data_IF_331989912182
#
_entry.id   IF_331989912182
#
_cell.length_a   1.000
_cell.length_b   1.000
_cell.length_c   1.000
_cell.angle_alpha   90.00
_cell.angle_beta   90.00
_cell.angle_gamma   90.00
#
_symmetry.space_group_name_H-M   'P 1'
#
loop_
_entity.id
_entity.type
_entity.pdbx_description
1 polymer ?
#
# COMPACT_ATOMS: atom_id res chain seq x y z
N UNK A 1 17.64 -7.24 5.64
CA UNK A 1 16.68 -7.69 4.53
C UNK A 1 16.53 -6.20 3.58
N UNK A 2 16.59 -6.30 2.36
CA UNK A 2 15.95 -5.17 1.47
C UNK A 2 14.90 -5.68 1.18
N UNK A 3 13.90 -4.56 0.92
CA UNK A 3 12.30 -4.68 0.41
C UNK A 3 12.24 -4.87 -1.06
N UNK A 4 11.51 -5.59 -1.90
CA UNK A 4 12.23 -6.25 -3.15
C UNK A 4 10.41 -6.19 -4.03
N UNK A 5 9.57 -6.60 -3.52
CA UNK A 5 8.24 -6.14 -4.17
C UNK A 5 7.07 -6.03 -3.07
N UNK A 6 6.18 -4.89 -3.34
CA UNK A 6 5.04 -4.16 -2.67
C UNK A 6 3.78 -4.44 -3.85
N UNK A 7 2.70 -4.70 -2.95
CA UNK A 7 1.43 -4.64 -3.61
C UNK A 7 0.71 -6.28 -3.86
N UNK A 8 -0.13 -5.98 -5.00
CA UNK A 8 -0.42 -7.48 -5.33
C UNK A 8 0.31 -7.72 -6.34
N UNK A 9 1.09 -9.42 -6.23
CA UNK A 9 1.43 -10.07 -6.98
C UNK A 9 0.32 -11.00 -7.93
N UNK A 10 0.07 -11.42 -9.24
CA UNK A 10 -0.17 -12.32 -10.17
C UNK A 10 -0.03 -13.35 -9.94
N UNK A 11 1.02 -13.98 -8.90
CA UNK A 11 1.53 -15.21 -8.93
C UNK A 11 1.87 -15.63 -10.05
N UNK A 12 2.27 -16.85 -9.90
CA UNK A 12 3.16 -17.64 -11.44
C UNK A 12 2.62 -17.76 -12.14
N UNK A 13 2.91 -17.73 -13.67
CA UNK A 13 1.98 -17.20 -15.03
C UNK A 13 1.02 -18.56 -14.96
N UNK A 14 1.40 -19.64 -14.72
CA UNK A 14 0.60 -20.54 -15.02
C UNK A 14 -0.35 -21.15 -13.97
N UNK A 15 -0.69 -20.44 -12.78
CA UNK A 15 -1.85 -20.64 -11.25
C UNK A 15 -1.88 -19.23 -11.09
N UNK A 16 -2.07 -18.21 -11.65
CA UNK A 16 -2.72 -16.98 -12.03
C UNK A 16 -3.71 -16.82 -10.35
N UNK A 17 -2.99 -16.65 -9.06
CA UNK A 17 -3.23 -16.56 -7.92
C UNK A 17 -3.18 -15.12 -7.63
N UNK A 18 -4.18 -14.67 -7.31
CA UNK A 18 -3.71 -12.97 -6.55
C UNK A 18 -3.64 -13.25 -5.02
N UNK A 19 -2.42 -12.25 -5.08
CA UNK A 19 -2.18 -12.62 -3.47
C UNK A 19 -0.83 -11.70 -3.40
N UNK A 20 -0.86 -11.42 -1.80
CA UNK A 20 0.04 -10.24 -1.67
C UNK A 20 1.82 -10.41 -1.92
N UNK A 21 2.78 -9.74 -2.55
CA UNK A 21 3.65 -10.03 -3.01
C UNK A 21 4.31 -10.18 -1.41
N UNK A 22 5.42 -10.81 -1.59
CA UNK A 22 6.57 -11.38 -0.69
C UNK A 22 7.07 -10.35 -0.87
N UNK A 23 7.40 -9.27 0.36
CA UNK A 23 8.06 -7.88 0.33
C UNK A 23 9.65 -7.95 0.45
N UNK A 24 10.47 -9.49 1.61
CA UNK A 24 11.48 -9.64 1.98
C UNK A 24 12.39 -10.95 1.31
N UNK A 25 13.39 -10.30 1.03
CA UNK A 25 14.15 -11.77 0.00
C UNK A 25 15.08 -12.11 1.64
N UNK A 26 15.20 -11.73 2.34
CA UNK A 26 16.14 -12.33 3.79
C UNK A 26 15.11 -12.25 5.35
N UNK A 27 15.84 -13.36 5.61
CA UNK A 27 14.84 -13.66 7.16
C UNK A 27 14.74 -12.66 7.92
N UNK A 28 14.38 -11.32 7.67
CA UNK A 28 13.91 -10.44 9.28
C UNK A 28 12.78 -11.18 9.92
N UNK A 29 12.75 -10.97 10.97
CA UNK A 29 11.93 -10.48 11.92
C UNK A 29 10.77 -10.33 11.27
N UNK A 30 9.34 -10.83 11.99
CA UNK A 30 8.50 -10.04 11.58
C UNK A 30 7.85 -9.09 12.20
N UNK A 31 8.52 -8.28 13.37
CA UNK A 31 8.38 -6.95 13.91
C UNK A 31 8.82 -6.08 12.43
N UNK A 32 10.53 -6.24 12.36
CA UNK A 32 11.17 -5.32 11.05
C UNK A 32 10.34 -5.07 10.07
N UNK A 33 9.78 -6.34 9.56
CA UNK A 33 8.96 -6.67 8.18
C UNK A 33 7.61 -6.06 8.37
N UNK A 34 7.02 -5.65 9.56
CA UNK A 34 5.52 -4.79 9.75
C UNK A 34 5.84 -3.93 10.40
N UNK A 35 6.90 -2.84 10.54
CA UNK A 35 7.42 -2.08 10.73
C UNK A 35 8.03 -0.89 9.38
N UNK A 36 8.85 -1.72 8.34
CA UNK A 36 9.08 -1.24 6.97
C UNK A 36 7.64 -1.61 5.73
N UNK A 37 6.72 -2.12 5.80
CA UNK A 37 5.67 -2.38 5.32
C UNK A 37 4.61 -1.12 5.97
N UNK A 38 5.04 -1.17 7.15
CA UNK A 38 3.83 -0.05 7.62
C UNK A 38 4.57 1.71 7.20
N UNK A 39 6.03 1.74 7.23
CA UNK A 39 6.61 2.82 7.34
C UNK A 39 6.28 3.15 5.45
N UNK A 40 6.54 1.97 4.46
CA UNK A 40 6.09 2.57 3.29
C UNK A 40 4.51 2.29 2.99
N UNK A 41 3.90 1.92 3.74
CA UNK A 41 2.00 2.20 2.87
C UNK A 41 1.83 3.69 3.47
N UNK A 42 2.51 3.70 4.87
CA UNK A 42 2.50 5.22 5.34
C UNK A 42 2.98 6.62 3.60
N UNK A 43 4.16 6.48 3.66
CA UNK A 43 4.55 7.18 2.79
C UNK A 43 3.84 7.04 1.35
N UNK A 44 3.61 6.06 1.09
CA UNK A 44 2.79 5.96 -0.25
C UNK A 44 1.63 6.29 -0.43
N UNK A 45 0.75 6.42 0.79
CA UNK A 45 -0.28 6.75 1.21
C UNK A 45 -0.76 8.17 1.52
N UNK A 46 0.46 8.76 1.93
CA UNK A 46 0.63 10.69 1.66
C UNK A 46 1.09 10.80 0.56
N UNK A 47 1.77 10.21 -0.38
CA UNK A 47 1.87 10.67 -1.67
C UNK A 47 0.33 10.89 -2.92
N UNK A 48 -0.36 9.93 -2.46
CA UNK A 48 -1.51 9.27 -2.90
C UNK A 48 -2.65 10.55 -2.30
N UNK A 49 -2.64 10.73 -1.19
CA UNK A 49 -3.06 12.13 -0.78
C UNK A 49 -2.87 13.28 -1.35
N UNK A 50 -1.29 13.47 -1.37
CA UNK A 50 -0.82 14.95 -1.84
C UNK A 50 -1.41 14.88 -3.84
N UNK A 51 -1.10 13.70 -4.05
CA UNK A 51 -1.84 13.72 -5.89
C UNK A 51 -3.18 14.13 -5.54
N UNK A 52 -4.09 13.12 -4.73
CA UNK A 52 -5.88 13.65 -4.59
C UNK A 52 -5.85 15.34 -3.85
N UNK A 53 -4.56 16.30 -3.29
CA UNK A 53 -5.05 17.16 -3.29
C UNK A 53 -4.92 18.51 -3.91
N UNK A 54 -3.67 17.85 -4.91
CA UNK A 54 -3.09 18.22 -6.06
C UNK A 54 -3.44 18.62 -8.01
N UNK A 55 -3.98 17.56 -7.95
CA UNK A 55 -4.03 17.23 -9.06
C UNK A 55 -5.63 17.98 -9.57
N UNK A 56 -6.35 17.55 -10.94
CA UNK A 56 -7.07 18.06 -11.08
C UNK A 56 -8.21 17.05 -10.83
N UNK A 57 -9.27 17.31 -10.12
CA UNK A 57 -10.42 16.12 -9.71
C UNK A 57 -10.95 15.35 -11.14
N UNK A 58 -11.08 15.60 -12.15
CA UNK A 58 -11.65 15.28 -13.75
C UNK A 58 -10.84 13.90 -13.27
N UNK A 59 -9.13 14.14 -13.42
CA UNK A 59 -8.24 13.21 -13.42
C UNK A 59 -8.50 12.13 -12.44
N UNK A 60 -8.37 12.93 -11.06
CA UNK A 60 -8.18 11.78 -9.95
C UNK A 60 -9.66 10.94 -10.23
N UNK A 61 -10.87 11.37 -9.72
CA UNK A 61 -11.52 11.17 -9.71
C UNK A 61 -11.78 9.73 -11.27
N UNK A 62 -11.29 10.03 -12.48
CA UNK A 62 -11.27 9.07 -13.08
C UNK A 62 -10.91 7.87 -13.10
N UNK A 63 -9.44 7.89 -12.08
CA UNK A 63 -8.60 7.16 -11.26
C UNK A 63 -9.45 6.54 -10.47
N UNK A 64 -9.76 7.04 -9.37
CA UNK A 64 -10.88 6.45 -8.25
C UNK A 64 -11.91 5.37 -8.62
N UNK A 65 -12.62 6.19 -9.51
CA UNK A 65 -14.03 4.73 -10.36
C UNK A 65 -13.47 4.20 -11.08
N UNK A 66 -12.31 4.00 -11.57
CA UNK A 66 -11.83 2.98 -12.62
C UNK A 66 -11.53 1.58 -10.83
N UNK A 67 -10.62 2.36 -10.13
CA UNK A 67 -9.90 1.10 -9.27
C UNK A 67 -11.22 0.83 -8.27
N UNK A 68 -12.78 1.40 -8.34
CA UNK A 68 -13.78 1.04 -7.49
C UNK A 68 -14.33 -0.11 -8.32
N UNK A 69 -14.61 0.45 -9.49
CA UNK A 69 -15.43 -0.45 -10.57
C UNK A 69 -14.61 -2.02 -10.90
N UNK A 70 -13.35 -2.06 -10.92
CA UNK A 70 -12.64 -3.10 -10.84
C UNK A 70 -12.23 -3.64 -9.87
N UNK A 71 -12.89 -3.05 -8.32
CA UNK A 71 -12.98 -3.93 -7.12
C UNK A 71 -11.21 -3.91 -6.62
N UNK A 72 -10.68 -3.11 -6.99
CA UNK A 72 -8.85 -3.24 -6.45
C UNK A 72 -8.84 -2.65 -5.23
N UNK A 73 -8.40 -3.44 -4.59
CA UNK A 73 -8.06 -3.34 -2.90
C UNK A 73 -7.03 -1.90 -2.70
N UNK A 74 -7.20 -1.66 -1.41
CA UNK A 74 -6.05 -0.64 -0.94
C UNK A 74 -4.86 -1.44 -0.76
N UNK A 75 -3.97 -0.78 -0.67
CA UNK A 75 -2.48 -1.02 -0.53
C UNK A 75 -2.33 -1.99 0.89
N UNK A 76 -1.88 -2.91 0.51
CA UNK A 76 -1.28 -4.13 1.80
C UNK A 76 -0.45 -5.00 1.38
N UNK A 77 0.08 -5.44 2.55
CA UNK A 77 1.17 -6.40 2.29
C UNK A 77 0.62 -7.81 3.10
N UNK A 78 1.54 -9.03 2.52
CA UNK A 78 1.65 -10.62 3.45
C UNK A 78 1.51 -10.36 5.07
N UNK A 79 2.28 -9.02 5.57
CA UNK A 79 2.21 -8.81 6.75
C UNK A 79 0.90 -7.52 7.52
N UNK A 80 0.54 -7.12 6.40
CA UNK A 80 -0.34 -5.88 6.91
C UNK A 80 -1.58 -5.78 5.94
N UNK A 81 -2.84 -6.68 6.05
CA UNK A 81 -3.71 -6.26 5.34
C UNK A 81 -4.56 -5.23 5.09
N UNK A 82 -4.73 -5.41 3.72
CA UNK A 82 -5.29 -4.05 3.48
C UNK A 82 -7.02 -3.80 4.34
N UNK A 83 -6.31 -2.56 4.68
CA UNK A 83 -7.20 -2.13 5.76
C UNK A 83 -7.65 -0.40 5.49
N UNK A 84 -8.44 -0.18 6.65
CA UNK A 84 -8.80 1.68 6.33
C UNK A 84 -7.94 2.09 7.15
N UNK A 85 -7.17 3.15 6.62
CA UNK A 85 -6.41 4.44 7.62
C UNK A 85 -4.47 3.71 7.04
N UNK A 86 -4.14 4.75 7.50
CA UNK A 86 -2.24 4.04 7.26
C UNK A 86 -1.53 4.90 9.06
N UNK A 87 -0.73 4.52 9.08
CA UNK A 87 0.54 5.11 9.90
C UNK A 87 1.83 5.82 9.25
N UNK A 88 2.32 6.46 10.13
CA UNK A 88 3.82 7.26 9.33
C UNK A 88 4.46 7.79 10.92
N UNK A 89 5.68 7.18 10.98
CA UNK A 89 6.83 7.63 12.37
C UNK A 89 7.32 8.43 11.34
N UNK A 90 7.43 9.85 12.17
CA UNK A 90 8.40 10.81 12.03
C UNK A 90 8.68 11.29 12.90
N UNK A 91 9.99 11.91 12.83
CA UNK A 91 11.08 12.14 13.86
C UNK A 91 10.80 11.51 15.09
N UNK A 92 10.68 9.97 15.55
CA UNK A 92 10.05 10.11 16.91
C UNK A 92 8.52 9.81 16.85
N UNK A 93 7.63 10.80 16.44
CA UNK A 93 6.08 10.76 16.54
C UNK A 93 5.67 10.19 15.35
N UNK A 94 4.38 9.23 16.10
CA UNK A 94 3.71 8.30 14.76
C UNK A 94 2.43 9.34 15.31
N UNK A 95 1.89 9.23 13.53
CA UNK A 95 1.10 10.10 13.22
C UNK A 95 -0.36 8.72 12.14
N UNK A 96 -1.45 8.84 13.00
CA UNK A 96 -2.32 8.24 12.50
C UNK A 96 -3.12 9.04 11.84
N UNK A 97 -3.40 7.92 10.64
CA UNK A 97 -5.03 8.64 9.71
C UNK A 97 -5.91 7.52 9.57
N UNK A 98 -6.94 7.72 10.76
CA UNK A 98 -7.65 6.81 10.30
C UNK A 98 -8.64 7.29 9.81
N UNK A 99 -9.36 8.54 9.40
CA UNK A 99 -9.97 8.38 8.04
C UNK A 99 -9.75 8.44 6.59
N UNK A 100 -8.13 8.76 6.55
CA UNK A 100 -7.81 8.71 5.30
C UNK A 100 -7.53 6.84 4.47
N UNK A 101 -8.23 6.83 3.22
CA UNK A 101 -7.41 5.59 2.30
C UNK A 101 -6.27 5.42 2.07
N UNK A 102 -5.56 4.12 2.22
CA UNK A 102 -3.97 4.45 1.87
C UNK A 102 -4.39 4.18 0.27
N UNK A 103 -3.13 4.40 -0.18
CA UNK A 103 -3.11 4.33 -1.40
C UNK A 103 -3.63 3.00 -2.28
N UNK A 104 -3.57 3.08 -3.80
CA UNK A 104 -3.89 1.84 -4.57
C UNK A 104 -3.22 1.23 -4.17
N UNK A 105 -2.96 -0.71 -4.96
CA UNK A 105 -1.92 -1.27 -4.81
C UNK A 105 -1.21 -1.20 -5.51
N UNK A 106 0.26 -1.47 -5.56
CA UNK A 106 0.99 -1.20 -6.53
C UNK A 106 0.93 -3.12 -7.43
N UNK A 107 1.33 -2.78 -8.76
CA UNK A 107 1.17 -4.15 -9.71
C UNK A 107 2.46 -4.36 -10.72
#
# INVERSE_FOLDING_TARGET
>A
GKMVQIGMNMGPCHARVLGWAKSFTQNLSTEEKVSQDTDLIGAMSILWCLAKAQLPIDIIHQITTFLDEQSYPMMGTQNLPAEAGFSVSFEGKEYHFSQAGRAPPEG
#
